data_IF_713881627062
#
_entry.id   IF_713881627062
#
_cell.length_a   1.000
_cell.length_b   1.000
_cell.length_c   1.000
_cell.angle_alpha   90.00
_cell.angle_beta   90.00
_cell.angle_gamma   90.00
#
_symmetry.space_group_name_H-M   'P 1'
#
loop_
_entity.id
_entity.type
_entity.pdbx_description
1 polymer ?
#
# COMPACT_ATOMS: atom_id res chain seq x y z
N UNK A 1 9.79 -11.57 14.99
CA UNK A 1 7.70 -11.19 14.83
C UNK A 1 8.60 -9.15 15.40
N UNK A 2 8.95 -8.72 14.25
CA UNK A 2 8.81 -7.44 14.42
C UNK A 2 7.37 -6.94 14.75
N UNK A 3 7.06 -6.51 15.67
CA UNK A 3 5.43 -5.59 15.48
C UNK A 3 6.04 -4.32 14.64
N UNK A 4 6.27 -4.04 13.62
CA UNK A 4 6.04 -2.92 13.03
C UNK A 4 4.31 -2.33 13.32
N UNK A 5 4.59 -1.42 13.76
CA UNK A 5 2.77 -0.52 13.83
C UNK A 5 2.51 -0.30 12.69
N UNK A 6 1.40 -1.68 12.71
CA UNK A 6 0.28 -2.07 11.58
C UNK A 6 -0.39 -0.29 10.98
N UNK A 7 0.18 0.72 10.24
CA UNK A 7 -0.05 1.62 9.77
C UNK A 7 -1.58 1.07 9.37
N UNK A 8 -2.64 2.06 9.31
CA UNK A 8 -3.76 1.84 8.91
C UNK A 8 -3.66 0.90 7.57
N UNK A 9 -4.19 0.06 6.85
CA UNK A 9 -4.49 -0.48 5.47
C UNK A 9 -3.25 -1.46 5.24
N UNK A 10 -2.44 -1.98 6.06
CA UNK A 10 -1.59 -2.43 6.33
C UNK A 10 -1.35 -4.10 5.56
N UNK A 11 -2.21 -4.71 6.35
CA UNK A 11 -3.33 -5.96 6.10
C UNK A 11 -3.63 -5.97 4.56
N UNK A 12 -4.60 -4.96 3.91
CA UNK A 12 -4.77 -4.90 2.83
C UNK A 12 -3.87 -4.87 1.57
N UNK A 13 -2.70 -4.53 1.95
CA UNK A 13 -1.71 -3.89 1.70
C UNK A 13 -0.61 -5.22 1.58
N UNK A 14 -0.67 -6.18 2.40
CA UNK A 14 0.30 -7.45 2.30
C UNK A 14 -1.06 -8.62 1.67
N UNK A 15 -2.17 -8.19 1.44
CA UNK A 15 -3.01 -9.18 1.05
C UNK A 15 -2.79 -9.07 -0.20
N UNK A 16 -2.97 -8.00 -0.75
CA UNK A 16 -2.60 -7.84 -2.04
C UNK A 16 -1.82 -8.16 -2.79
N UNK A 17 -0.30 -7.95 -1.89
CA UNK A 17 0.56 -8.47 -2.64
C UNK A 17 1.01 -10.21 -2.64
N UNK A 18 0.25 -10.56 -1.72
CA UNK A 18 0.42 -11.68 -1.56
C UNK A 18 -0.11 -13.09 -2.37
N UNK A 19 -1.64 -12.16 -3.03
CA UNK A 19 -2.63 -12.90 -3.74
C UNK A 19 -2.81 -13.05 -5.28
N UNK A 20 -1.79 -11.49 -5.66
CA UNK A 20 -2.03 -10.74 -6.92
C UNK A 20 -1.26 -11.36 -7.83
N UNK A 21 -1.52 -12.14 -9.12
CA UNK A 21 -0.23 -12.26 -9.92
C UNK A 21 0.04 -11.55 -10.71
N UNK A 22 -0.48 -9.98 -10.84
CA UNK A 22 -0.34 -8.70 -11.49
C UNK A 22 -0.47 -7.54 -10.63
N UNK A 23 0.74 -7.38 -9.79
CA UNK A 23 1.01 -6.10 -8.72
C UNK A 23 1.00 -5.21 -9.55
N UNK A 24 0.73 -4.34 -9.21
CA UNK A 24 0.67 -3.08 -9.59
C UNK A 24 0.09 -1.83 -8.07
N UNK A 25 0.60 -0.69 -7.69
CA UNK A 25 0.41 0.38 -6.93
C UNK A 25 -0.71 1.07 -7.48
N UNK A 26 -0.88 1.37 -9.08
CA UNK A 26 -2.52 1.62 -9.15
C UNK A 26 -3.31 0.56 -8.77
N UNK A 27 -3.46 -0.60 -9.22
CA UNK A 27 -4.48 -1.78 -8.73
C UNK A 27 -4.78 -2.13 -7.54
N UNK A 28 -3.62 -1.91 -6.96
CA UNK A 28 -3.99 -1.40 -5.07
C UNK A 28 -4.44 -0.60 -4.83
N UNK A 29 -4.32 0.82 -5.12
CA UNK A 29 -5.24 2.14 -4.81
C UNK A 29 -6.87 1.76 -5.41
N UNK A 30 -6.51 1.30 -6.70
CA UNK A 30 -7.85 1.30 -7.41
C UNK A 30 -9.38 0.27 -6.42
N UNK A 31 -8.63 -0.53 -6.07
CA UNK A 31 -9.21 -1.31 -4.91
C UNK A 31 -9.79 -1.51 -3.26
N UNK A 32 -8.40 -0.64 -2.93
CA UNK A 32 -8.22 -0.42 -1.26
C UNK A 32 -8.44 0.76 -1.32
N UNK A 33 -8.51 1.74 -2.25
CA UNK A 33 -8.70 3.52 -1.82
C UNK A 33 -9.71 3.72 -0.57
N UNK A 34 -10.74 3.21 -1.13
CA UNK A 34 -12.16 3.66 -0.40
C UNK A 34 -11.93 3.07 0.94
N UNK A 35 -11.50 2.10 1.12
CA UNK A 35 -11.39 1.38 2.73
C UNK A 35 -10.48 2.21 3.62
N UNK A 36 -9.11 2.61 2.69
CA UNK A 36 -8.11 3.28 3.63
C UNK A 36 -8.41 4.81 3.90
N UNK A 37 -9.25 5.54 2.97
CA UNK A 37 -9.69 7.19 3.37
C UNK A 37 -10.72 6.63 4.91
N UNK A 38 -11.78 5.69 4.09
CA UNK A 38 -12.92 5.58 4.87
C UNK A 38 -12.36 4.93 6.66
N UNK A 39 -11.30 4.26 6.97
CA UNK A 39 -10.18 4.00 7.95
C UNK A 39 -9.17 5.30 8.67
N UNK A 40 -9.01 5.84 7.80
CA UNK A 40 -8.54 7.21 8.24
C UNK A 40 -9.38 8.38 8.15
N UNK A 41 -10.82 8.15 7.65
CA UNK A 41 -11.61 9.54 8.12
C UNK A 41 -12.29 9.31 9.78
N UNK A 42 -11.97 7.85 9.99
CA UNK A 42 -12.48 7.90 11.68
C UNK A 42 -11.68 8.12 12.54
N UNK A 43 -10.59 7.94 12.49
CA UNK A 43 -8.76 8.00 13.10
C UNK A 43 -8.58 9.64 13.03
N UNK A 44 -9.27 10.60 11.73
CA UNK A 44 -8.85 11.88 12.15
C UNK A 44 -9.60 12.23 11.36
N UNK A 45 -10.21 13.60 11.16
CA UNK A 45 -11.34 14.56 10.26
C UNK A 45 -9.57 14.73 8.87
N UNK A 46 -9.55 13.88 8.22
CA UNK A 46 -8.24 14.17 6.96
C UNK A 46 -8.52 15.20 6.28
N UNK A 47 -7.89 16.20 6.07
CA UNK A 47 -8.22 16.95 4.90
C UNK A 47 -7.80 16.30 3.68
N UNK A 48 -8.43 16.41 2.45
CA UNK A 48 -8.27 16.27 1.13
C UNK A 48 -6.80 16.49 0.58
N UNK A 49 -6.42 17.83 0.85
CA UNK A 49 -5.00 18.53 0.52
C UNK A 49 -3.73 17.89 0.90
N UNK A 50 -4.27 16.66 2.40
CA UNK A 50 -2.90 15.77 2.80
C UNK A 50 -2.70 14.89 1.85
N UNK A 51 -3.99 14.81 0.81
CA UNK A 51 -3.90 13.22 0.28
C UNK A 51 -2.31 13.23 -1.03
N UNK A 52 -1.90 14.44 -0.90
CA UNK A 52 -0.46 14.60 -2.14
C UNK A 52 0.07 13.96 -1.64
N UNK A 53 0.73 13.91 -0.06
CA UNK A 53 1.64 13.81 1.02
C UNK A 53 0.91 11.92 1.48
N UNK A 54 -0.28 11.32 1.19
CA UNK A 54 -0.67 10.34 1.26
C UNK A 54 -0.52 9.78 0.50
N UNK A 55 -0.28 9.82 -1.06
CA UNK A 55 0.05 8.73 -2.00
C UNK A 55 1.46 8.90 -2.04
N UNK A 56 2.35 9.62 -1.37
CA UNK A 56 3.96 9.44 -1.28
C UNK A 56 4.60 8.62 -0.77
N UNK A 57 3.40 8.72 0.50
CA UNK A 57 3.88 7.81 1.57
C UNK A 57 3.17 5.84 1.66
N UNK A 58 2.28 5.84 0.52
CA UNK A 58 1.64 4.40 0.24
C UNK A 58 2.73 4.22 -0.78
N UNK A 59 2.71 5.10 -1.74
CA UNK A 59 3.85 4.78 -2.93
C UNK A 59 5.54 3.98 -1.99
N UNK A 60 5.98 4.67 -0.99
CA UNK A 60 6.94 4.13 -0.35
C UNK A 60 6.32 2.69 0.17
N UNK A 61 5.49 2.79 1.16
CA UNK A 61 5.01 1.61 1.89
C UNK A 61 4.88 0.14 0.70
N UNK A 62 4.00 0.59 -0.23
CA UNK A 62 3.75 -0.19 -1.14
C UNK A 62 5.17 -0.78 -1.69
N UNK A 63 6.52 0.05 -1.81
CA UNK A 63 7.28 -0.65 -2.44
C UNK A 63 8.31 -1.56 -1.79
N UNK A 64 8.51 -0.89 -0.23
CA UNK A 64 8.79 -1.55 0.84
C UNK A 64 7.94 -2.70 1.08
N UNK A 65 7.07 -3.35 1.28
CA UNK A 65 6.47 -3.89 1.66
C UNK A 65 6.48 -5.20 0.27
N UNK A 66 6.34 -4.63 -0.98
CA UNK A 66 6.92 -5.61 -2.32
C UNK A 66 8.40 -5.92 -2.10
N UNK A 67 9.07 -5.32 -1.99
CA UNK A 67 10.83 -5.54 -1.84
C UNK A 67 10.78 -6.79 -0.49
N UNK A 68 10.04 -6.70 0.46
CA UNK A 68 9.93 -7.51 1.42
C UNK A 68 9.15 -8.80 1.29
N UNK A 69 8.57 -9.16 0.46
CA UNK A 69 7.54 -10.14 0.47
C UNK A 69 7.34 -10.81 -0.98
N UNK A 70 8.27 -10.02 -1.82
CA UNK A 70 7.99 -10.61 -3.42
C UNK A 70 9.88 -11.13 -3.77
N UNK A 71 10.07 -11.86 -4.26
CA UNK A 71 11.11 -12.75 -4.88
C UNK A 71 11.64 -11.61 -5.56
N UNK A 72 13.29 -11.88 -5.91
CA UNK A 72 13.77 -10.25 -6.69
C UNK A 72 13.45 -10.08 -7.74
N UNK A 73 12.44 -11.14 -8.80
CA UNK A 73 12.70 -10.89 -10.28
C UNK A 73 11.56 -10.33 -10.46
N UNK A 74 10.16 -10.97 -9.75
CA UNK A 74 9.17 -10.03 -9.10
C UNK A 74 8.80 -8.65 -8.87
N UNK A 75 9.79 -7.90 -7.95
CA UNK A 75 10.07 -7.05 -7.13
C UNK A 75 10.24 -5.82 -8.25
N UNK A 76 11.52 -6.82 -9.58
CA UNK A 76 12.64 -6.06 -10.52
C UNK A 76 11.15 -5.78 -11.43
N UNK A 77 10.33 -6.61 -11.98
CA UNK A 77 9.43 -6.17 -13.04
C UNK A 77 8.22 -5.33 -12.59
N UNK A 78 8.39 -5.18 -11.31
CA UNK A 78 7.21 -4.56 -10.30
C UNK A 78 7.94 -2.65 -10.55
N UNK A 79 9.17 -2.91 -10.29
CA UNK A 79 9.67 -1.24 -10.92
C UNK A 79 10.09 -0.72 -12.18
N UNK A 80 9.99 -1.45 -13.23
CA UNK A 80 10.08 -1.21 -14.60
C UNK A 80 8.36 -0.82 -15.26
N UNK A 81 7.51 -1.02 -14.26
CA UNK A 81 5.94 -0.38 -14.35
C UNK A 81 5.75 0.59 -14.14
#
# INVERSE_FOLDING_TARGET
>A
MSVTENYIGFEELVFYLNESRKISYHGFLDIYRNTIIASLSQLTNFPLEKWQNFNIAWTNRFLDNAKELLDSNAFTELKKK
#
